data_IF_138730717161
#
_entry.id   IF_138730717161
#
_cell.length_a   1.000
_cell.length_b   1.000
_cell.length_c   1.000
_cell.angle_alpha   90.00
_cell.angle_beta   90.00
_cell.angle_gamma   90.00
#
_symmetry.space_group_name_H-M   'P 1'
#
loop_
_entity.id
_entity.type
_entity.pdbx_description
1 polymer ?
#
# COMPACT_ATOMS: atom_id res chain seq x y z
N UNK A 1 -9.62 5.61 10.45
CA UNK A 1 -9.81 6.85 8.65
C UNK A 1 -10.28 8.03 9.19
N UNK A 2 -9.38 8.84 8.36
CA UNK A 2 -9.56 10.37 8.51
C UNK A 2 -10.55 10.56 7.35
N UNK A 3 -11.49 11.82 7.46
CA UNK A 3 -13.00 12.00 6.34
C UNK A 3 -11.86 12.96 5.51
N UNK A 4 -11.24 12.67 4.29
CA UNK A 4 -10.69 12.98 3.54
C UNK A 4 -10.98 12.68 1.95
N UNK A 5 -11.04 14.11 1.32
CA UNK A 5 -10.90 13.51 0.13
C UNK A 5 -9.40 13.58 -0.94
N UNK A 6 -9.35 11.78 -0.81
CA UNK A 6 -8.20 11.76 -1.51
C UNK A 6 -8.36 11.29 -3.23
N UNK A 7 -7.97 11.84 -3.96
CA UNK A 7 -7.42 11.31 -5.88
C UNK A 7 -9.22 11.08 -5.89
N UNK A 8 -10.03 12.23 -5.76
CA UNK A 8 -10.98 12.41 -6.18
C UNK A 8 -12.10 11.31 -5.80
N UNK A 9 -11.58 10.10 -4.92
CA UNK A 9 -12.42 9.28 -4.27
C UNK A 9 -12.69 9.88 -2.54
N UNK A 10 -13.87 10.59 -2.70
CA UNK A 10 -14.77 11.15 -1.20
C UNK A 10 -14.61 9.72 -0.16
N UNK A 11 -14.16 9.86 0.58
CA UNK A 11 -14.08 8.97 1.88
C UNK A 11 -15.22 9.83 2.96
N UNK A 12 -15.95 9.29 3.36
CA UNK A 12 -16.50 9.82 5.13
C UNK A 12 -16.24 8.61 6.04
N UNK A 13 -15.97 8.82 6.95
CA UNK A 13 -16.57 8.14 8.09
C UNK A 13 -17.77 8.20 8.54
N UNK A 14 -18.67 7.01 8.60
CA UNK A 14 -19.89 6.74 9.30
C UNK A 14 -19.84 5.92 11.03
N UNK A 15 -20.56 5.73 11.71
CA UNK A 15 -20.58 5.07 13.04
C UNK A 15 -20.29 3.66 12.58
N UNK A 16 -20.40 2.50 13.52
CA UNK A 16 -20.37 1.46 13.58
C UNK A 16 -19.38 0.60 12.42
N UNK A 17 -18.12 1.16 12.34
CA UNK A 17 -17.76 0.75 10.95
C UNK A 17 -17.73 0.74 9.62
N UNK A 18 -18.99 1.81 9.18
CA UNK A 18 -19.53 2.31 7.91
C UNK A 18 -18.83 3.60 7.28
N UNK A 19 -18.77 3.45 5.97
CA UNK A 19 -17.72 4.73 5.65
C UNK A 19 -19.00 5.09 4.31
N UNK A 20 -19.42 6.15 4.27
CA UNK A 20 -19.92 6.94 2.95
C UNK A 20 -18.55 6.60 1.87
N UNK A 21 -18.57 5.91 0.54
CA UNK A 21 -17.04 5.79 -0.28
C UNK A 21 -17.94 5.98 -1.58
N UNK A 22 -17.96 6.65 -2.35
CA UNK A 22 -18.19 7.34 -3.58
C UNK A 22 -19.52 8.02 -3.73
N UNK A 23 -19.89 8.27 -2.59
CA UNK A 23 -21.98 8.50 -2.41
C UNK A 23 -22.50 7.44 -1.81
N UNK A 24 -21.92 5.74 -1.41
CA UNK A 24 -22.32 4.96 -1.35
C UNK A 24 -22.04 4.75 0.09
N UNK A 25 -23.28 3.87 0.86
CA UNK A 25 -22.34 3.97 2.14
C UNK A 25 -22.29 2.53 2.21
N UNK A 26 -21.24 1.87 2.85
CA UNK A 26 -20.40 0.66 2.71
C UNK A 26 -19.79 0.32 4.12
N UNK A 27 -20.13 -1.20 4.62
CA UNK A 27 -19.37 -1.51 5.74
C UNK A 27 -18.01 -1.36 5.55
N UNK A 28 -17.26 -0.97 6.15
CA UNK A 28 -15.42 -1.02 5.70
C UNK A 28 -14.69 -1.50 6.36
N UNK A 29 -15.14 -1.57 7.40
CA UNK A 29 -14.45 -1.85 8.70
C UNK A 29 -15.03 -2.61 9.34
N UNK A 30 -14.83 -3.44 10.90
CA UNK A 30 -16.05 -4.20 11.77
C UNK A 30 -16.88 -3.10 12.38
N UNK A 31 -17.97 -3.66 12.59
CA UNK A 31 -18.80 -2.69 13.74
C UNK A 31 -18.55 -2.23 14.96
N UNK A 32 -17.91 -2.96 15.37
CA UNK A 32 -17.21 -2.67 16.59
C UNK A 32 -16.29 -1.43 16.99
N UNK A 33 -15.86 -1.06 15.03
CA UNK A 33 -15.02 0.18 15.50
C UNK A 33 -16.16 1.37 15.02
N UNK A 34 -16.56 1.62 16.36
CA UNK A 34 -17.47 2.91 16.39
C UNK A 34 -17.43 4.01 15.62
N UNK A 35 -16.30 4.46 15.86
CA UNK A 35 -15.84 6.35 15.68
C UNK A 35 -14.95 5.74 14.11
N UNK A 36 -14.48 4.39 13.71
CA UNK A 36 -13.85 4.04 12.50
C UNK A 36 -12.36 4.15 12.92
N UNK A 37 -11.66 4.87 13.90
CA UNK A 37 -10.10 5.02 14.08
C UNK A 37 -9.78 3.66 14.38
N UNK A 38 -8.58 2.64 13.99
CA UNK A 38 -8.04 1.72 14.27
C UNK A 38 -6.58 1.80 14.24
N UNK A 39 -6.30 2.46 15.56
CA UNK A 39 -4.99 2.88 16.37
C UNK A 39 -4.20 1.66 16.94
N UNK A 40 -2.62 1.98 16.62
CA UNK A 40 -2.11 0.31 16.78
C UNK A 40 -1.96 -0.12 17.88
N UNK A 41 -2.64 0.26 18.91
CA UNK A 41 -3.39 -0.04 20.51
C UNK A 41 -4.62 -0.81 19.92
N UNK A 42 -5.60 -0.49 19.35
CA UNK A 42 -6.53 -1.02 18.78
C UNK A 42 -6.30 -2.44 18.12
N UNK A 43 -5.63 -2.23 16.69
CA UNK A 43 -5.28 -3.18 16.52
C UNK A 43 -4.14 -4.42 17.17
N UNK A 44 -3.32 -3.94 18.13
CA UNK A 44 -2.65 -4.77 18.67
C UNK A 44 -3.20 -5.40 19.86
N UNK A 45 -4.38 -4.92 20.66
CA UNK A 45 -5.14 -5.55 21.33
C UNK A 45 -6.43 -7.01 20.41
N UNK A 46 -6.52 -6.49 19.37
CA UNK A 46 -7.17 -7.39 18.39
C UNK A 46 -6.17 -8.71 17.92
N UNK A 47 -5.08 -8.13 17.68
CA UNK A 47 -3.71 -9.31 17.48
C UNK A 47 -3.67 -10.12 18.43
N UNK A 48 -3.81 -9.57 20.10
CA UNK A 48 -3.17 -10.32 20.87
C UNK A 48 -4.67 -11.65 21.22
N UNK A 49 -5.56 -11.01 21.28
CA UNK A 49 -7.20 -11.75 20.88
C UNK A 49 -6.91 -13.10 20.63
N UNK A 50 -6.45 -12.40 19.04
CA UNK A 50 -6.86 -13.14 17.55
C UNK A 50 -5.24 -14.59 17.97
N UNK A 51 -4.26 -13.86 19.05
CA UNK A 51 -3.38 -14.55 18.95
C UNK A 51 -2.61 -14.81 17.81
N UNK A 52 -2.24 -13.66 17.16
CA UNK A 52 -1.64 -12.77 16.29
C UNK A 52 0.09 -12.36 16.47
N UNK A 53 0.85 -13.05 16.22
CA UNK A 53 2.19 -12.46 16.86
C UNK A 53 2.58 -10.99 16.28
N UNK A 54 2.51 -10.95 15.19
CA UNK A 54 3.22 -9.89 14.10
C UNK A 54 2.42 -9.58 13.07
N UNK A 55 2.22 -8.24 12.41
CA UNK A 55 1.59 -7.95 11.59
C UNK A 55 2.58 -7.06 10.06
N UNK A 56 2.21 -7.16 8.82
CA UNK A 56 2.61 -6.19 7.84
C UNK A 56 1.68 -5.08 7.77
N UNK A 57 1.75 -3.76 7.41
CA UNK A 57 0.99 -3.00 7.62
C UNK A 57 1.66 -1.86 6.59
N UNK A 58 0.58 -2.29 5.53
CA UNK A 58 0.78 -1.48 4.30
C UNK A 58 -0.34 -0.01 4.79
N UNK A 59 -0.13 0.52 3.33
CA UNK A 59 -0.92 1.79 3.22
C UNK A 59 -1.55 1.87 1.86
N UNK A 60 -3.01 2.61 1.79
CA UNK A 60 -3.31 2.70 0.93
C UNK A 60 -3.81 4.29 0.75
N UNK A 61 -3.57 5.05 -0.40
CA UNK A 61 -4.14 6.13 -0.84
C UNK A 61 -5.18 7.11 -0.26
N UNK A 62 -6.60 5.98 0.14
CA UNK A 62 -7.46 6.22 0.74
C UNK A 62 -7.08 6.51 2.13
N UNK A 63 -6.56 6.37 2.72
CA UNK A 63 -6.36 6.69 4.10
C UNK A 63 -5.11 8.04 4.07
N UNK A 64 -4.66 8.02 3.40
CA UNK A 64 -3.58 9.19 2.79
C UNK A 64 -2.58 8.77 3.06
N UNK A 65 -1.16 9.36 3.07
CA UNK A 65 0.29 8.73 3.23
C UNK A 65 0.63 8.99 5.03
N UNK A 66 0.69 7.44 5.63
CA UNK A 66 1.02 7.83 7.00
C UNK A 66 2.53 7.65 7.63
N UNK A 67 3.20 7.64 6.93
CA UNK A 67 4.60 7.84 6.97
C UNK A 67 5.19 7.95 8.47
N UNK A 68 5.14 8.61 8.96
CA UNK A 68 5.40 9.55 10.26
C UNK A 68 4.75 8.84 11.50
N UNK A 69 3.58 8.31 10.93
CA UNK A 69 2.82 7.48 12.11
C UNK A 69 3.35 6.14 12.46
N UNK A 70 3.60 5.80 11.20
CA UNK A 70 4.01 4.44 11.50
C UNK A 70 5.15 3.98 11.65
N UNK A 71 6.56 5.30 11.04
CA UNK A 71 7.63 5.12 11.64
C UNK A 71 7.65 4.92 13.22
N UNK A 72 6.85 5.78 14.10
CA UNK A 72 6.70 6.17 15.31
C UNK A 72 5.85 4.40 15.92
N UNK A 73 5.17 4.33 15.79
CA UNK A 73 4.62 2.61 15.59
C UNK A 73 5.36 1.58 15.57
N UNK A 74 6.69 1.46 14.22
CA UNK A 74 7.32 0.43 14.45
C UNK A 74 8.30 0.53 15.23
N UNK A 75 8.75 1.93 15.82
CA UNK A 75 9.77 2.29 16.93
C UNK A 75 9.11 1.63 17.99
N UNK A 76 8.21 1.67 18.42
CA UNK A 76 7.13 1.90 19.53
C UNK A 76 7.31 0.10 19.77
N UNK A 77 7.05 -0.41 18.57
CA UNK A 77 6.41 -2.11 18.48
C UNK A 77 7.56 -2.90 18.06
N UNK A 78 8.48 -2.79 17.96
CA UNK A 78 9.67 -3.65 16.98
C UNK A 78 8.60 -5.27 16.04
N UNK A 79 8.85 -5.89 17.36
CA UNK A 79 8.66 -7.21 17.01
C UNK A 79 6.76 -7.23 16.71
N UNK A 80 5.51 -6.47 16.43
CA UNK A 80 4.74 -6.80 16.47
C UNK A 80 4.34 -5.75 15.03
N UNK A 81 4.61 -5.49 14.43
CA UNK A 81 4.90 -4.49 13.51
C UNK A 81 5.68 -4.15 12.17
N UNK A 82 5.48 -4.78 11.18
CA UNK A 82 6.71 -4.42 10.18
C UNK A 82 6.23 -3.57 9.06
N UNK A 83 6.34 -2.17 8.80
CA UNK A 83 5.93 -1.62 8.39
C UNK A 83 6.37 -1.21 6.86
N UNK A 84 5.33 -0.83 6.04
CA UNK A 84 5.62 -0.34 4.80
C UNK A 84 5.75 1.32 4.58
N UNK A 85 6.83 1.74 3.89
CA UNK A 85 6.64 3.24 3.41
C UNK A 85 5.32 3.52 2.11
N UNK A 86 5.23 4.35 2.05
CA UNK A 86 4.65 4.58 0.75
C UNK A 86 5.16 6.36 0.24
N UNK A 87 5.40 6.15 -1.04
CA UNK A 87 5.98 7.68 -1.64
C UNK A 87 4.26 8.25 -2.54
N UNK A 88 4.06 9.31 -2.77
CA UNK A 88 3.30 10.08 -3.69
C UNK A 88 3.53 9.61 -5.26
N UNK A 89 3.37 8.54 -5.64
CA UNK A 89 4.04 8.27 -7.04
C UNK A 89 3.34 8.59 -7.99
N UNK A 90 2.00 9.32 -8.20
CA UNK A 90 1.22 9.99 -9.09
C UNK A 90 1.86 11.58 -9.30
N UNK A 91 2.64 11.66 -8.84
CA UNK A 91 3.61 13.23 -8.73
C UNK A 91 5.06 13.18 -8.90
N UNK A 92 5.59 14.20 -9.53
CA UNK A 92 6.81 13.57 -9.90
C UNK A 92 7.79 13.98 -8.28
N UNK A 93 9.32 13.26 -8.23
CA UNK A 93 9.74 13.27 -7.14
C UNK A 93 9.70 12.44 -5.87
N UNK A 94 9.14 11.27 -6.41
CA UNK A 94 8.92 10.00 -5.77
C UNK A 94 9.99 9.48 -5.15
N UNK A 95 11.01 9.02 -6.42
CA UNK A 95 11.73 8.73 -6.19
C UNK A 95 12.66 9.13 -5.20
N UNK A 96 12.59 10.81 -4.94
CA UNK A 96 13.49 10.82 -3.76
C UNK A 96 13.13 10.50 -2.72
N UNK A 97 11.63 10.39 -2.64
CA UNK A 97 10.86 10.38 -1.34
C UNK A 97 11.36 8.70 -0.78
N UNK A 98 11.27 7.98 -1.94
CA UNK A 98 11.30 6.62 -1.57
C UNK A 98 12.92 6.49 -0.92
N UNK A 99 13.87 6.91 -1.49
CA UNK A 99 15.53 7.02 -1.34
C UNK A 99 15.56 7.54 0.74
N UNK A 100 14.69 8.73 0.70
CA UNK A 100 14.61 9.10 1.75
C UNK A 100 13.53 8.59 2.82
N UNK A 101 12.81 7.62 2.71
CA UNK A 101 12.04 6.59 3.73
C UNK A 101 12.87 5.52 3.97
N UNK A 102 13.69 5.16 2.54
CA UNK A 102 14.77 3.90 3.11
C UNK A 102 15.74 4.52 3.84
N UNK A 103 16.66 5.74 3.60
CA UNK A 103 16.91 6.02 4.73
C UNK A 103 16.48 6.14 6.17
N UNK A 104 15.49 6.36 6.10
CA UNK A 104 15.49 6.69 7.62
C UNK A 104 15.09 5.39 8.18
N UNK A 105 14.75 4.57 7.68
CA UNK A 105 14.66 3.11 8.62
C UNK A 105 13.71 2.39 7.97
N UNK A 106 13.13 2.69 6.62
CA UNK A 106 11.73 1.65 6.29
C UNK A 106 12.45 0.58 5.36
N UNK A 107 11.81 -0.72 5.68
CA UNK A 107 12.73 -1.75 5.11
C UNK A 107 11.69 -2.05 3.83
N UNK A 108 10.59 -1.89 3.42
CA UNK A 108 9.73 -2.11 2.52
C UNK A 108 8.84 -1.12 1.95
N UNK A 109 8.44 -0.78 0.83
CA UNK A 109 8.08 0.04 0.18
C UNK A 109 6.78 -0.35 -0.43
N UNK A 110 5.21 0.44 -0.18
CA UNK A 110 4.07 -0.22 -0.60
C UNK A 110 3.85 0.78 -2.15
N UNK A 111 3.33 -0.01 -3.38
CA UNK A 111 2.72 0.79 -4.15
C UNK A 111 1.55 0.59 -4.67
N UNK A 112 0.42 0.98 -3.97
CA UNK A 112 -1.05 0.50 -4.64
C UNK A 112 -1.40 0.94 -6.26
N UNK A 113 -1.07 0.01 -6.95
CA UNK A 113 -0.49 0.17 -8.74
C UNK A 113 -1.56 0.43 -9.08
N UNK A 114 -2.84 -0.21 -8.59
CA UNK A 114 -4.47 -0.14 -9.34
C UNK A 114 -4.56 1.70 -8.96
N UNK A 115 -3.83 2.27 -8.03
CA UNK A 115 -4.37 3.43 -8.00
C UNK A 115 -3.51 4.38 -9.20
N UNK A 116 -2.37 3.91 -9.93
CA UNK A 116 -1.51 4.91 -10.86
C UNK A 116 -2.59 5.02 -12.25
N UNK A 117 -3.47 4.82 -12.18
CA UNK A 117 -4.84 5.25 -13.46
C UNK A 117 -5.09 6.71 -12.95
N UNK A 118 -5.01 7.84 -13.82
CA UNK A 118 -5.63 8.92 -13.06
C UNK A 118 -6.54 9.54 -14.59
N UNK A 119 -6.70 10.76 -14.57
CA UNK A 119 -7.84 11.26 -15.57
C UNK A 119 -6.98 11.21 -16.77
N UNK A 120 -5.50 11.82 -17.16
CA UNK A 120 -5.15 12.18 -17.91
C UNK A 120 -4.00 11.35 -18.39
N UNK A 121 -4.39 9.81 -18.00
CA UNK A 121 -2.92 8.73 -18.51
C UNK A 121 -2.84 7.86 -17.27
N UNK A 122 -2.02 7.42 -17.59
CA UNK A 122 -1.61 6.34 -15.87
C UNK A 122 0.37 6.68 -15.55
N UNK A 123 0.26 6.50 -14.42
CA UNK A 123 2.27 6.47 -13.55
C UNK A 123 2.12 4.64 -14.66
N UNK A 124 3.54 4.71 -15.66
CA UNK A 124 3.68 3.17 -16.08
C UNK A 124 4.83 2.58 -14.96
N UNK A 125 4.87 1.56 -14.60
CA UNK A 125 5.68 0.36 -13.78
C UNK A 125 6.84 0.38 -14.03
N UNK A 126 7.06 0.57 -15.20
CA UNK A 126 8.07 0.06 -15.82
C UNK A 126 8.75 1.44 -16.84
N UNK A 127 8.53 2.84 -15.95
CA UNK A 127 8.75 4.04 -16.31
C UNK A 127 10.29 4.36 -15.98
N UNK A 128 11.38 5.37 -16.69
CA UNK A 128 12.42 5.25 -16.09
C UNK A 128 13.16 5.59 -14.54
N UNK A 129 11.53 6.03 -14.17
CA UNK A 129 11.63 6.85 -12.56
C UNK A 129 11.63 5.62 -11.82
N UNK A 130 10.75 4.89 -11.78
CA UNK A 130 10.16 3.35 -11.07
C UNK A 130 11.24 2.92 -11.31
N UNK A 131 11.95 2.01 -12.51
CA UNK A 131 12.72 1.58 -12.87
C UNK A 131 14.21 2.06 -11.94
N UNK A 132 14.60 3.49 -11.83
CA UNK A 132 15.76 3.60 -11.08
C UNK A 132 15.02 3.61 -9.47
N UNK A 133 14.03 3.49 -9.30
CA UNK A 133 13.50 2.88 -7.93
C UNK A 133 14.07 1.45 -7.31
N UNK A 134 13.17 0.68 -8.23
CA UNK A 134 13.44 -0.64 -7.96
C UNK A 134 14.59 -1.12 -8.24
N UNK A 135 15.69 -0.59 -8.55
CA UNK A 135 17.07 -0.85 -8.42
C UNK A 135 17.56 -0.77 -7.62
N UNK A 136 17.68 0.87 -7.17
CA UNK A 136 17.79 1.37 -5.44
C UNK A 136 17.29 0.31 -4.51
N UNK A 137 16.17 -0.03 -4.69
CA UNK A 137 15.74 -1.15 -3.70
C UNK A 137 16.11 -2.13 -3.24
N UNK A 138 16.58 -3.11 -4.89
CA UNK A 138 17.12 -4.11 -4.74
C UNK A 138 18.73 -4.10 -4.57
N UNK A 139 19.46 -2.73 -4.58
CA UNK A 139 20.84 -2.71 -3.96
C UNK A 139 20.53 -2.44 -2.28
N UNK A 140 19.69 -1.82 -2.35
CA UNK A 140 19.13 -2.15 -0.23
C UNK A 140 18.77 -2.93 0.27
N UNK A 141 17.97 -3.82 -0.37
CA UNK A 141 17.62 -5.26 -0.09
C UNK A 141 16.20 -4.15 0.45
N UNK A 142 14.83 -3.88 -0.19
CA UNK A 142 14.10 -3.49 0.30
C UNK A 142 12.98 -4.22 -0.12
N UNK A 143 12.05 -4.15 0.29
CA UNK A 143 11.06 -5.15 0.40
C UNK A 143 10.10 -4.27 -0.80
N UNK A 144 9.57 -4.70 -1.92
CA UNK A 144 8.64 -4.01 -3.14
C UNK A 144 7.23 -5.22 -2.28
N UNK A 145 6.00 -4.09 -1.68
CA UNK A 145 4.53 -4.55 -1.63
C UNK A 145 3.73 -3.65 -2.33
N UNK A 146 3.18 -4.54 -3.60
CA UNK A 146 2.62 -4.20 -4.63
C UNK A 146 1.14 -4.79 -4.57
N UNK A 147 0.03 -3.79 -4.96
CA UNK A 147 -0.86 -4.06 -5.54
C UNK A 147 -1.76 -3.49 -6.87
N UNK A 148 -1.82 -4.99 -7.77
CA UNK A 148 -1.67 -4.56 -9.48
C UNK A 148 -3.09 -4.08 -9.77
N UNK A 149 -3.28 -3.36 -10.48
CA UNK A 149 -5.07 -3.61 -11.35
C UNK A 149 -5.51 -4.95 -11.44
N UNK A 150 -7.00 -4.78 -11.99
CA UNK A 150 -7.32 -6.13 -12.02
C UNK A 150 -6.76 -6.20 -13.22
N UNK A 151 -6.86 -7.64 -13.54
CA UNK A 151 -6.56 -8.27 -15.69
C UNK A 151 -5.22 -8.27 -15.56
N UNK A 152 -5.05 -7.85 -16.85
CA UNK A 152 -3.63 -8.15 -17.74
C UNK A 152 -2.95 -6.91 -17.38
N UNK A 153 -3.54 -5.30 -17.32
CA UNK A 153 -2.90 -3.92 -17.64
C UNK A 153 -1.71 -4.08 -17.20
N UNK A 154 -1.23 -4.60 -16.18
CA UNK A 154 0.22 -4.20 -15.59
C UNK A 154 0.84 -5.46 -15.79
N UNK A 155 0.84 -6.53 -16.05
CA UNK A 155 1.42 -7.69 -16.18
C UNK A 155 2.67 -7.68 -17.07
N UNK A 156 2.87 -7.28 -17.80
CA UNK A 156 3.76 -6.78 -18.92
C UNK A 156 4.09 -6.23 -18.50
N UNK A 157 4.62 -4.92 -17.40
CA UNK A 157 5.64 -4.21 -17.08
C UNK A 157 6.42 -4.84 -15.80
N UNK A 158 5.36 -6.17 -14.87
CA UNK A 158 6.06 -6.71 -13.95
C UNK A 158 6.80 -7.47 -14.71
N UNK A 159 6.17 -7.98 -15.83
CA UNK A 159 7.35 -9.18 -16.20
C UNK A 159 8.61 -8.46 -16.62
N UNK A 160 9.15 -7.29 -17.00
CA UNK A 160 9.72 -6.44 -17.32
C UNK A 160 10.46 -6.01 -16.08
N UNK A 161 10.46 -5.72 -15.06
CA UNK A 161 11.01 -5.41 -13.81
C UNK A 161 11.42 -6.92 -13.08
N UNK A 162 10.67 -7.93 -13.17
CA UNK A 162 11.13 -9.11 -12.26
C UNK A 162 12.10 -9.79 -13.27
N UNK A 163 12.28 -9.16 -14.69
CA UNK A 163 13.26 -9.45 -15.75
C UNK A 163 14.82 -8.84 -15.05
N UNK A 164 14.73 -7.82 -15.10
CA UNK A 164 15.51 -6.68 -15.00
C UNK A 164 16.39 -6.66 -13.54
N UNK A 165 15.13 -6.42 -12.44
CA UNK A 165 15.67 -7.00 -11.18
C UNK A 165 15.41 -8.19 -10.71
N UNK A 166 15.72 -9.28 -10.88
CA UNK A 166 15.88 -10.86 -10.54
C UNK A 166 15.74 -10.91 -8.95
N UNK A 167 16.48 -10.18 -8.38
CA UNK A 167 17.16 -10.00 -6.82
C UNK A 167 16.04 -9.36 -6.17
N UNK A 168 15.48 -8.41 -6.23
CA UNK A 168 14.52 -7.47 -6.05
C UNK A 168 13.37 -8.71 -4.89
N UNK A 169 12.58 -8.37 -3.76
CA UNK A 169 12.15 -8.96 -3.47
C UNK A 169 10.75 -8.33 -3.45
N UNK A 170 9.78 -8.99 -4.22
CA UNK A 170 8.41 -8.79 -4.13
C UNK A 170 7.43 -9.46 -3.28
N UNK A 171 6.19 -8.78 -2.88
CA UNK A 171 5.19 -9.42 -2.22
C UNK A 171 4.06 -8.60 -3.09
N UNK A 172 2.99 -9.23 -3.96
CA UNK A 172 1.89 -9.00 -4.94
C UNK A 172 0.80 -9.18 -3.66
N UNK A 173 0.19 -8.00 -3.79
CA UNK A 173 -0.97 -8.47 -3.27
C UNK A 173 -1.78 -9.01 -3.52
N UNK A 174 -3.37 -9.24 -3.09
CA UNK A 174 -4.32 -9.85 -3.23
C UNK A 174 -4.44 -11.01 -4.72
N UNK A 175 -3.72 -11.86 -4.52
CA UNK A 175 -2.96 -12.55 -5.48
C UNK A 175 -2.97 -11.88 -7.12
N UNK A 176 -2.78 -10.75 -6.76
CA UNK A 176 -1.98 -9.68 -8.31
C UNK A 176 -3.52 -9.78 -8.57
N UNK A 177 -4.76 -9.53 -7.84
CA UNK A 177 -6.05 -8.42 -8.20
C UNK A 177 -6.37 -9.98 -9.37
N UNK A 178 -6.28 -10.90 -9.51
CA UNK A 178 -6.90 -11.91 -10.24
C UNK A 178 -8.44 -12.47 -9.79
N UNK A 179 -9.50 -12.10 -10.31
CA UNK A 179 -11.01 -11.58 -9.82
C UNK A 179 -12.08 -12.46 -11.01
N UNK A 180 -11.35 -13.11 -11.41
CA UNK A 180 -11.97 -13.86 -12.61
C UNK A 180 -11.43 -15.18 -12.94
N UNK A 181 -11.81 -16.23 -13.66
CA UNK A 181 -11.12 -17.49 -13.90
C UNK A 181 -10.41 -17.17 -14.91
N UNK A 182 -10.51 -16.26 -16.15
CA UNK A 182 -10.05 -16.22 -17.24
C UNK A 182 -8.55 -15.45 -16.66
N UNK A 183 -8.14 -15.24 -15.54
CA UNK A 183 -6.84 -14.08 -15.39
C UNK A 183 -6.50 -15.55 -14.54
N UNK A 184 -7.23 -16.46 -13.80
CA UNK A 184 -6.15 -17.31 -13.51
C UNK A 184 -5.28 -18.27 -14.23
N UNK A 185 -5.59 -18.56 -15.66
CA UNK A 185 -4.68 -19.38 -16.19
C UNK A 185 -3.26 -18.87 -16.76
N UNK A 186 -3.31 -17.26 -16.32
CA UNK A 186 -2.21 -16.27 -17.54
C UNK A 186 -0.94 -16.59 -16.05
#
# INVERSE_FOLDING_TARGET
RQDTEVNGLPIRTLTNGRSLFMGEERQMVPPFMIDGRNSAEVFLSNMDYAQVSAAVVTQEFIDGIQNEYLAKVSHKYPDRFFVCGMCEFRKPGYLQQAKELISSGFKAIKIPAHRLFLKEGRVMLNSDEMMEMFHYMQEKDIILSIDLADGDTQVQEMKEIIQEYPQLRIAIGHFGMVTTPHWQEQ
#
